data_IF_702343560882
#
_entry.id   IF_702343560882
#
_cell.length_a   1.000
_cell.length_b   1.000
_cell.length_c   1.000
_cell.angle_alpha   90.00
_cell.angle_beta   90.00
_cell.angle_gamma   90.00
#
_symmetry.space_group_name_H-M   'P 1'
#
loop_
_entity.id
_entity.type
_entity.pdbx_description
1 polymer ?
#
# COMPACT_ATOMS: atom_id res chain seq x y z
N UNK A 1 -9.84 -9.88 79.92
CA UNK A 1 -8.88 -8.96 78.99
C UNK A 1 -9.02 -9.93 77.64
N UNK A 2 -10.04 -9.29 76.84
CA UNK A 2 -10.04 -9.32 75.18
C UNK A 2 -9.19 -9.05 74.47
N UNK A 3 -8.43 -8.99 73.98
CA UNK A 3 -8.01 -8.04 73.04
C UNK A 3 -8.85 -8.17 71.67
N UNK A 4 -9.26 -7.22 70.79
CA UNK A 4 -9.50 -7.05 69.61
C UNK A 4 -8.37 -6.84 68.76
N UNK A 5 -8.09 -8.24 68.09
CA UNK A 5 -7.40 -7.53 66.21
C UNK A 5 -8.03 -7.34 65.25
N UNK A 6 -8.22 -5.72 65.27
CA UNK A 6 -8.95 -5.33 63.86
C UNK A 6 -7.63 -5.88 62.50
N UNK A 7 -8.53 -6.57 61.87
CA UNK A 7 -7.44 -6.32 60.76
C UNK A 7 -7.68 -5.77 59.69
N UNK A 8 -6.69 -4.84 59.04
CA UNK A 8 -6.92 -3.88 58.12
C UNK A 8 -7.25 -4.42 56.39
N UNK A 9 -7.96 -4.80 55.93
CA UNK A 9 -7.91 -5.48 54.49
C UNK A 9 -7.75 -4.51 53.59
N UNK A 10 -6.43 -4.00 53.30
CA UNK A 10 -6.12 -3.74 51.91
C UNK A 10 -6.26 -3.45 50.75
N UNK A 11 -7.47 -3.00 49.77
CA UNK A 11 -8.44 -3.89 48.53
C UNK A 11 -7.13 -2.73 47.56
N UNK A 12 -6.16 -3.65 46.72
CA UNK A 12 -5.75 -3.02 45.84
C UNK A 12 -6.21 -3.39 44.54
N UNK A 13 -6.88 -2.14 44.09
CA UNK A 13 -7.81 -2.11 43.57
C UNK A 13 -6.57 -1.69 41.95
N UNK A 14 -6.23 -3.10 41.25
CA UNK A 14 -5.26 -2.50 40.17
C UNK A 14 -6.27 -1.76 38.87
N UNK A 15 -5.78 -1.12 38.48
CA UNK A 15 -6.54 -0.12 37.69
C UNK A 15 -5.76 -0.92 36.50
N UNK A 16 -6.33 -1.69 35.74
CA UNK A 16 -5.93 -2.27 34.12
C UNK A 16 -6.41 -1.33 33.40
N UNK A 17 -5.49 -0.23 33.30
CA UNK A 17 -5.57 0.71 32.46
C UNK A 17 -5.52 -0.34 30.65
N UNK A 18 -6.84 -0.01 29.99
CA UNK A 18 -6.74 -0.26 28.51
C UNK A 18 -6.17 0.52 28.26
N UNK A 19 -5.04 0.10 27.37
CA UNK A 19 -4.18 1.72 26.56
C UNK A 19 -5.12 0.97 25.23
N UNK A 20 -5.92 1.46 24.88
CA UNK A 20 -6.53 1.41 23.21
C UNK A 20 -5.33 1.82 22.48
N UNK A 21 -4.36 0.33 21.94
CA UNK A 21 -3.46 0.26 21.00
C UNK A 21 -3.68 1.22 19.64
N UNK A 22 -3.57 2.59 19.32
CA UNK A 22 -3.83 3.36 17.72
C UNK A 22 -3.25 2.06 16.85
N UNK A 23 -4.16 0.81 16.32
CA UNK A 23 -3.86 0.43 15.12
C UNK A 23 -3.42 1.19 13.92
N UNK A 24 -3.87 2.51 13.81
CA UNK A 24 -3.38 2.86 12.37
C UNK A 24 -1.91 3.70 12.86
N UNK A 25 -1.80 3.92 14.07
CA UNK A 25 0.12 4.13 14.13
C UNK A 25 1.05 2.81 13.86
N UNK A 26 0.41 1.70 14.63
CA UNK A 26 1.34 0.31 14.60
C UNK A 26 1.34 0.06 13.11
N UNK A 27 0.38 0.24 12.45
CA UNK A 27 0.42 -0.24 11.17
C UNK A 27 1.45 0.73 10.63
N UNK A 28 1.42 2.00 10.33
CA UNK A 28 2.05 2.83 9.93
C UNK A 28 3.53 3.09 10.21
N UNK A 29 3.95 2.39 11.62
CA UNK A 29 5.23 2.18 12.06
C UNK A 29 6.01 0.43 11.27
N UNK A 30 4.72 -0.52 10.91
CA UNK A 30 5.11 -1.69 10.64
C UNK A 30 5.47 -1.51 8.99
N UNK A 31 4.81 -0.90 8.52
CA UNK A 31 5.20 -0.16 6.72
C UNK A 31 6.11 0.26 6.98
N UNK A 32 6.88 1.32 7.45
CA UNK A 32 7.79 2.04 7.59
C UNK A 32 9.20 1.26 8.14
N UNK A 33 8.61 0.04 8.98
CA UNK A 33 10.06 -0.69 8.89
C UNK A 33 10.33 -2.01 8.08
N UNK A 34 9.23 -1.78 7.29
CA UNK A 34 9.22 -2.74 5.91
C UNK A 34 10.20 -2.12 4.74
N UNK A 35 9.70 -0.55 4.63
CA UNK A 35 10.18 -0.08 3.68
C UNK A 35 11.44 -0.41 4.23
N UNK A 36 11.63 0.24 4.73
CA UNK A 36 13.19 1.07 5.41
C UNK A 36 14.63 -0.68 5.27
N UNK A 37 13.93 -1.84 5.55
CA UNK A 37 14.45 -3.18 5.12
C UNK A 37 14.42 -3.56 3.58
N UNK A 38 13.62 -2.74 2.93
CA UNK A 38 13.52 -3.12 1.67
C UNK A 38 15.33 -2.85 0.89
N UNK A 39 15.97 -4.15 0.57
CA UNK A 39 17.17 -4.48 0.06
C UNK A 39 17.40 -2.98 -1.28
N UNK A 40 18.56 -2.41 -1.14
CA UNK A 40 18.62 -1.55 -2.70
C UNK A 40 18.89 -1.84 -3.90
N UNK A 41 18.84 -1.82 -4.55
CA UNK A 41 18.90 -2.48 -6.07
C UNK A 41 18.32 -1.62 -7.30
N UNK A 42 18.46 -2.11 -8.35
CA UNK A 42 17.45 -1.61 -9.56
C UNK A 42 16.41 -2.21 -9.79
N UNK A 43 15.26 -1.98 -9.23
CA UNK A 43 14.10 -2.32 -9.23
C UNK A 43 12.82 -1.37 -8.79
N UNK A 44 11.93 -0.89 -8.73
CA UNK A 44 10.35 -0.29 -8.24
C UNK A 44 9.31 -1.30 -7.22
N UNK A 45 8.87 -0.63 -6.61
CA UNK A 45 8.13 -1.39 -5.81
C UNK A 45 6.89 -0.91 -6.42
N UNK A 46 5.88 -1.56 -6.49
CA UNK A 46 4.51 -1.38 -7.02
C UNK A 46 3.33 -1.51 -6.54
N UNK A 47 2.30 -1.17 -6.23
CA UNK A 47 1.03 -1.35 -5.70
C UNK A 47 0.07 -1.30 -7.09
N UNK A 48 -0.81 -2.69 -7.55
CA UNK A 48 -1.69 -2.38 -8.25
C UNK A 48 -2.77 -1.87 -7.89
N UNK A 49 -3.81 -0.63 -8.62
CA UNK A 49 -4.78 0.01 -8.18
C UNK A 49 -5.85 0.20 -9.65
N UNK A 50 -6.21 -1.08 -9.85
CA UNK A 50 -7.18 -1.48 -10.67
C UNK A 50 -8.39 -0.67 -10.34
N UNK A 51 -9.06 -0.02 -11.45
CA UNK A 51 -10.28 0.92 -11.65
C UNK A 51 -10.76 0.47 -12.78
N UNK A 52 -12.03 -0.01 -12.83
CA UNK A 52 -13.22 -0.48 -14.12
C UNK A 52 -12.68 1.15 -15.08
N UNK A 53 -13.14 2.16 -15.00
CA UNK A 53 -12.76 3.28 -16.38
C UNK A 53 -11.55 3.51 -16.48
N UNK A 54 -10.60 3.38 -15.57
CA UNK A 54 -9.24 4.25 -15.85
C UNK A 54 -8.75 2.98 -16.10
N UNK A 55 -7.50 3.21 -17.27
CA UNK A 55 -6.00 2.61 -17.65
C UNK A 55 -4.81 3.21 -17.23
N UNK A 56 -5.17 3.27 -15.71
CA UNK A 56 -3.69 3.61 -15.06
C UNK A 56 -3.77 2.20 -14.72
N UNK A 57 -2.49 1.43 -14.31
CA UNK A 57 -1.98 0.37 -13.47
C UNK A 57 -1.74 0.63 -11.90
N UNK A 58 -1.51 1.73 -11.21
CA UNK A 58 -1.21 1.58 -10.06
C UNK A 58 0.15 2.64 -9.82
N UNK A 59 0.47 2.47 -8.40
CA UNK A 59 1.28 3.19 -7.64
C UNK A 59 2.84 2.34 -8.12
N UNK A 60 3.74 2.98 -8.35
CA UNK A 60 5.16 3.06 -8.53
C UNK A 60 5.87 3.79 -7.55
N UNK A 61 6.95 2.94 -7.13
CA UNK A 61 7.96 3.74 -6.27
C UNK A 61 9.17 3.01 -6.05
N UNK A 62 10.43 4.07 -5.75
CA UNK A 62 11.78 3.71 -5.62
C UNK A 62 11.63 2.72 -4.12
N UNK A 63 12.57 1.43 -4.29
CA UNK A 63 13.23 0.58 -2.94
C UNK A 63 13.55 1.68 -1.75
N UNK A 64 13.29 1.72 -0.61
CA UNK A 64 13.17 2.20 0.78
C UNK A 64 12.95 3.80 0.79
N UNK A 65 11.51 4.27 -0.04
CA UNK A 65 11.16 5.32 -0.22
C UNK A 65 9.91 5.29 0.37
N UNK A 66 9.08 5.94 0.76
CA UNK A 66 7.91 6.27 1.03
C UNK A 66 6.66 6.08 0.30
N UNK A 67 5.77 5.61 0.61
CA UNK A 67 4.69 5.53 -0.27
C UNK A 67 4.00 7.10 -0.80
N UNK A 68 4.23 7.84 0.12
CA UNK A 68 3.68 9.23 -0.30
C UNK A 68 4.99 9.85 -1.70
N UNK A 69 5.80 9.29 -2.13
CA UNK A 69 6.49 9.81 -3.30
C UNK A 69 6.48 8.77 -4.48
N UNK A 70 5.10 7.91 -4.02
CA UNK A 70 5.17 7.26 -5.42
C UNK A 70 4.25 7.61 -6.23
N UNK A 71 4.19 7.19 -7.44
CA UNK A 71 3.45 8.13 -8.85
C UNK A 71 2.28 6.87 -9.34
N UNK A 72 1.76 7.61 -9.71
CA UNK A 72 0.49 6.75 -10.22
C UNK A 72 0.68 6.61 -11.75
N UNK A 73 0.65 5.68 -12.33
CA UNK A 73 1.52 5.35 -13.78
C UNK A 73 1.01 4.78 -14.93
N UNK A 74 1.25 4.81 -16.21
CA UNK A 74 0.08 4.07 -17.32
C UNK A 74 1.61 3.08 -17.87
N UNK A 75 1.52 1.47 -17.79
CA UNK A 75 2.66 0.97 -17.74
C UNK A 75 2.09 0.91 -19.41
N UNK A 76 3.77 1.07 -20.24
CA UNK A 76 3.71 0.67 -21.31
C UNK A 76 4.61 -1.32 -21.45
N UNK A 77 3.40 -1.79 -22.07
CA UNK A 77 3.36 -3.25 -21.79
C UNK A 77 4.10 -3.71 -23.11
N UNK A 78 4.44 -3.24 -24.01
CA UNK A 78 5.19 -3.55 -25.57
C UNK A 78 6.11 -4.50 -25.63
N UNK A 79 7.28 -4.73 -24.40
CA UNK A 79 7.95 -5.76 -24.04
C UNK A 79 7.38 -6.52 -22.88
N UNK A 80 6.54 -6.37 -22.05
CA UNK A 80 6.56 -7.38 -21.35
C UNK A 80 4.38 -7.03 -20.62
N UNK A 81 3.80 -7.78 -20.55
CA UNK A 81 2.17 -7.61 -20.41
C UNK A 81 2.26 -7.20 -18.72
N UNK A 82 1.36 -6.49 -18.18
CA UNK A 82 0.88 -6.44 -17.10
C UNK A 82 0.22 -8.02 -16.52
N UNK A 83 0.74 -8.77 -14.78
CA UNK A 83 0.20 -9.82 -14.09
C UNK A 83 -0.93 -9.76 -15.03
N UNK A 84 -2.02 -9.45 -14.98
CA UNK A 84 -3.48 -9.11 -14.69
C UNK A 84 -3.64 -9.33 -16.41
N UNK A 85 -3.24 -9.04 -16.94
CA UNK A 85 -3.17 -8.39 -18.80
C UNK A 85 -2.27 -10.00 -18.80
N UNK A 86 -1.66 -10.53 -18.39
CA UNK A 86 -0.89 -11.81 -19.15
C UNK A 86 -1.49 -12.74 -18.65
N UNK A 87 -2.43 -13.19 -17.44
CA UNK A 87 -3.48 -13.98 -17.21
C UNK A 87 -5.00 -14.09 -18.17
N UNK A 88 -5.41 -12.50 -18.85
CA UNK A 88 -6.36 -12.44 -19.35
C UNK A 88 -7.39 -11.92 -18.52
N UNK A 89 -7.10 -11.46 -17.16
CA UNK A 89 -8.06 -11.45 -16.17
C UNK A 89 -7.69 -9.89 -15.81
N UNK A 90 -8.27 -9.18 -16.18
CA UNK A 90 -7.90 -7.38 -15.65
C UNK A 90 -8.66 -7.09 -14.38
N UNK A 91 -7.56 -6.69 -13.53
CA UNK A 91 -7.83 -6.50 -12.20
C UNK A 91 -7.81 -7.52 -11.12
N UNK A 92 -7.69 -8.71 -11.54
CA UNK A 92 -7.63 -9.99 -10.42
C UNK A 92 -6.43 -9.78 -9.73
N UNK A 93 -5.50 -8.79 -9.35
CA UNK A 93 -3.93 -8.48 -9.23
C UNK A 93 -4.61 -7.05 -8.52
N UNK A 94 -5.97 -6.74 -7.88
CA UNK A 94 -5.60 -5.34 -7.79
C UNK A 94 -5.44 -5.61 -5.90
N UNK A 95 -4.79 -4.69 -5.81
CA UNK A 95 -4.51 -4.11 -4.05
C UNK A 95 -3.12 -5.36 -4.05
N UNK A 96 -2.58 -5.73 -4.76
CA UNK A 96 -1.14 -6.75 -5.27
C UNK A 96 -0.43 -5.75 -4.92
N UNK A 97 0.79 -6.25 -4.03
CA UNK A 97 2.56 -4.98 -4.51
C UNK A 97 3.41 -6.24 -5.01
N UNK A 98 4.02 -5.55 -6.21
CA UNK A 98 5.21 -6.01 -6.54
C UNK A 98 6.43 -5.49 -6.96
N UNK A 99 7.54 -6.53 -6.87
CA UNK A 99 8.77 -6.01 -7.47
C UNK A 99 8.66 -5.90 -8.87
N UNK A 100 8.76 -4.60 -9.42
CA UNK A 100 8.49 -4.68 -10.98
C UNK A 100 10.38 -3.81 -11.38
N UNK A 101 10.40 -4.70 -12.44
CA UNK A 101 11.34 -3.93 -13.43
C UNK A 101 11.30 -3.76 -14.56
N UNK A 102 12.35 -2.42 -14.77
CA UNK A 102 11.54 -1.21 -15.66
C UNK A 102 12.17 -0.04 -15.15
N UNK A 103 11.57 0.96 -16.37
CA UNK A 103 12.02 2.19 -15.59
C UNK A 103 10.80 3.44 -16.36
N UNK A 104 10.84 4.98 -16.06
CA UNK A 104 10.18 5.89 -16.25
C UNK A 104 10.70 6.25 -17.69
N UNK A 105 9.69 6.05 -18.59
CA UNK A 105 10.82 6.73 -20.19
C UNK A 105 10.68 8.27 -20.11
N UNK A 106 10.39 8.89 -18.85
CA UNK A 106 10.66 10.62 -19.55
C UNK A 106 9.41 11.17 -20.21
N UNK A 107 8.51 10.58 -20.81
CA UNK A 107 7.27 10.56 -20.95
C UNK A 107 6.02 10.45 -20.53
N UNK A 108 4.87 11.59 -20.55
CA UNK A 108 3.56 11.38 -20.12
C UNK A 108 2.36 10.31 -21.18
N UNK A 109 1.47 10.07 -20.78
CA UNK A 109 0.34 9.15 -21.36
C UNK A 109 -0.81 10.18 -20.71
N UNK A 110 -1.68 10.22 -22.17
CA UNK A 110 -2.99 10.84 -21.47
C UNK A 110 -3.76 9.93 -21.11
N UNK A 111 -4.57 9.56 -19.74
CA UNK A 111 -5.60 9.13 -19.86
C UNK A 111 -7.18 9.68 -20.01
N UNK A 112 -8.08 9.20 -20.78
CA UNK A 112 -9.39 9.68 -21.22
C UNK A 112 -10.52 9.63 -20.68
N UNK A 113 -10.29 9.13 -19.64
CA UNK A 113 -11.56 8.80 -18.69
C UNK A 113 -11.36 9.52 -17.08
N UNK A 114 -10.04 9.51 -16.86
CA UNK A 114 -9.58 10.79 -15.68
C UNK A 114 -9.61 12.32 -16.62
N UNK A 115 -9.43 12.03 -17.35
CA UNK A 115 -8.84 13.68 -18.36
C UNK A 115 -7.53 14.11 -17.59
N UNK A 116 -7.01 12.89 -17.16
CA UNK A 116 -5.42 13.01 -16.51
C UNK A 116 -4.31 12.88 -17.90
N UNK A 117 -2.79 13.41 -17.30
CA UNK A 117 -1.91 13.03 -17.75
C UNK A 117 -1.15 11.95 -16.57
N UNK A 118 -0.31 10.57 -17.01
CA UNK A 118 0.66 10.24 -16.16
C UNK A 118 2.01 9.95 -16.30
N UNK A 119 2.85 9.87 -15.34
CA UNK A 119 4.01 8.95 -16.28
C UNK A 119 4.15 7.69 -16.53
N UNK A 120 4.71 7.46 -17.93
CA UNK A 120 4.91 6.26 -18.71
C UNK A 120 5.92 5.30 -17.96
N UNK A 121 5.53 4.02 -17.34
CA UNK A 121 6.56 3.10 -16.81
C UNK A 121 6.39 1.97 -17.99
N UNK A 122 8.14 1.90 -18.62
CA UNK A 122 8.39 0.86 -19.10
C UNK A 122 8.43 -0.12 -18.21
N UNK A 123 7.60 -1.51 -18.75
CA UNK A 123 7.48 -2.72 -17.92
C UNK A 123 8.43 -3.64 -18.45
N UNK A 124 9.78 -4.55 -17.70
CA UNK A 124 10.29 -5.48 -18.08
C UNK A 124 9.99 -6.66 -17.29
N UNK A 125 9.41 -6.50 -15.97
CA UNK A 125 8.83 -7.67 -15.44
C UNK A 125 8.51 -7.34 -14.49
N UNK A 126 7.47 -8.18 -13.47
CA UNK A 126 6.95 -8.34 -12.26
C UNK A 126 6.79 -9.39 -11.78
N UNK A 127 6.93 -9.51 -10.37
CA UNK A 127 6.85 -10.00 -9.11
C UNK A 127 6.05 -10.34 -8.45
N UNK A 128 5.42 -11.00 -7.88
CA UNK A 128 4.89 -10.64 -6.76
C UNK A 128 5.33 -10.77 -5.54
N UNK A 129 5.30 -9.50 -4.62
CA UNK A 129 5.78 -9.21 -3.09
C UNK A 129 4.83 -10.12 -2.35
N UNK A 130 3.39 -9.49 -2.27
CA UNK A 130 2.45 -9.81 -1.41
C UNK A 130 1.49 -9.69 -2.04
N UNK A 131 0.41 -10.64 -1.52
CA UNK A 131 -1.23 -10.87 -2.28
C UNK A 131 -1.98 -9.69 -1.23
N UNK A 132 -1.38 -9.41 0.11
CA UNK A 132 -2.04 -8.73 1.18
C UNK A 132 -1.53 -7.99 1.73
N UNK A 133 -0.85 -6.90 1.26
CA UNK A 133 -0.12 -6.03 2.00
C UNK A 133 -0.37 -4.99 2.66
N UNK A 134 0.20 -4.24 3.53
CA UNK A 134 -0.22 -3.17 4.43
C UNK A 134 -1.35 -2.26 3.62
N UNK A 135 -2.09 -1.59 4.08
CA UNK A 135 -3.13 -0.72 3.51
C UNK A 135 -2.08 0.60 2.92
N UNK A 136 -1.93 1.20 2.39
CA UNK A 136 -1.63 2.23 1.50
C UNK A 136 -2.10 3.71 1.31
N UNK A 137 -3.70 3.40 0.88
CA UNK A 137 -4.52 4.10 1.01
C UNK A 137 -4.95 5.00 2.03
N UNK A 138 -5.82 6.10 1.79
CA UNK A 138 -6.19 7.39 2.79
C UNK A 138 -7.67 7.25 2.91
N UNK A 139 -8.14 6.81 2.16
CA UNK A 139 -9.75 6.05 1.94
C UNK A 139 -9.82 4.80 1.73
N UNK A 140 -10.21 4.04 2.25
CA UNK A 140 -10.73 2.34 2.31
C UNK A 140 -11.34 2.26 0.91
N UNK A 141 -12.57 3.37 0.75
CA UNK A 141 -13.17 3.49 -0.74
C UNK A 141 -11.90 3.68 -1.91
N UNK A 142 -10.79 3.94 -1.89
CA UNK A 142 -10.39 3.76 -3.15
C UNK A 142 -9.28 2.37 -3.56
N UNK A 143 -9.89 1.68 -2.70
CA UNK A 143 -9.71 -0.02 -3.40
C UNK A 143 -10.76 -0.99 -4.01
N UNK A 144 -12.00 0.06 -4.02
CA UNK A 144 -12.83 -0.80 -5.14
C UNK A 144 -12.58 0.04 -6.23
N UNK A 145 -12.83 -0.95 -7.04
CA UNK A 145 -12.68 -0.94 -8.60
C UNK A 145 -13.58 0.33 -9.37
N UNK A 146 -14.61 0.57 -8.52
CA UNK A 146 -15.98 1.15 -9.20
C UNK A 146 -15.60 2.74 -9.12
N UNK A 147 -15.23 2.99 -7.66
CA UNK A 147 -14.68 4.31 -6.97
C UNK A 147 -14.02 5.19 -7.67
N UNK A 148 -14.16 6.11 -8.12
CA UNK A 148 -13.19 6.72 -9.13
C UNK A 148 -12.27 7.83 -8.25
N UNK A 149 -11.93 7.17 -7.56
CA UNK A 149 -10.73 7.81 -6.08
C UNK A 149 -9.41 7.70 -6.65
N UNK A 150 -8.85 8.83 -7.52
CA UNK A 150 -7.34 8.64 -7.28
C UNK A 150 -6.18 9.42 -6.27
N UNK A 151 -6.43 8.97 -5.29
CA UNK A 151 -6.00 10.31 -4.28
C UNK A 151 -4.51 9.53 -3.94
N UNK A 152 -2.93 10.32 -4.10
CA UNK A 152 -1.77 9.74 -3.38
C UNK A 152 -1.77 8.90 -2.40
N UNK A 153 -1.12 7.89 -2.18
CA UNK A 153 -0.90 7.06 -0.88
C UNK A 153 -0.74 8.33 0.29
N UNK A 154 -0.26 7.46 1.61
CA UNK A 154 -0.09 8.30 2.92
C UNK A 154 1.21 7.52 3.44
#
# INVERSE_FOLDING_TARGET
>A
MKRRILALVVSMIALAGCETVDTGAASRAAMNQAIRSEPPGNYFVGRRMYKVDYKVWGWVREPGRPWSTAKLVMLNEQRKLAPDRAQGKLGVDNDYEYRLSGYFSGDTVYEPASNGFYPEFILLGAEVRSTKPLNIYQQERQRDPKVRILQPPS
#
